data_IF_016253369460
#
_entry.id   IF_016253369460
#
_cell.length_a   1.000
_cell.length_b   1.000
_cell.length_c   1.000
_cell.angle_alpha   90.00
_cell.angle_beta   90.00
_cell.angle_gamma   90.00
#
_symmetry.space_group_name_H-M   'P 1'
#
loop_
_entity.id
_entity.type
_entity.pdbx_description
1 polymer ?
#
# COMPACT_ATOMS: atom_id res chain seq x y z
N UNK A 1 -12.39 2.93 7.75
CA UNK A 1 -11.93 3.74 7.04
C UNK A 1 -10.89 3.89 6.65
N UNK A 2 -11.09 4.39 5.06
CA UNK A 2 -10.15 3.99 3.47
C UNK A 2 -9.71 5.58 3.67
N UNK A 3 -8.40 4.92 2.86
CA UNK A 3 -7.63 6.46 2.61
C UNK A 3 -6.58 5.81 1.27
N UNK A 4 -7.27 7.14 0.13
CA UNK A 4 -6.77 6.56 -1.01
C UNK A 4 -5.53 7.83 -1.61
N UNK A 5 -4.26 7.16 -2.11
CA UNK A 5 -3.42 8.05 -2.73
C UNK A 5 -2.72 7.38 -4.12
N UNK A 6 -2.14 8.59 -4.83
CA UNK A 6 -1.66 8.61 -5.80
C UNK A 6 -0.57 8.58 -5.96
N UNK A 7 0.56 7.58 -5.97
CA UNK A 7 2.04 8.68 -5.62
C UNK A 7 2.29 8.71 -7.11
N UNK A 8 3.21 9.06 -7.06
CA UNK A 8 4.10 10.11 -8.26
C UNK A 8 5.84 9.72 -8.24
N UNK A 9 6.24 9.34 -8.89
CA UNK A 9 7.64 9.14 -9.02
C UNK A 9 8.22 10.31 -10.06
N UNK A 10 9.29 10.80 -9.77
CA UNK A 10 9.88 12.08 -11.36
C UNK A 10 8.68 12.78 -12.20
N UNK A 11 7.85 13.26 -11.14
CA UNK A 11 6.61 13.40 -12.17
C UNK A 11 5.44 12.68 -12.62
N UNK A 12 5.59 11.62 -12.52
CA UNK A 12 5.25 10.60 -12.87
C UNK A 12 3.96 9.91 -12.10
N UNK A 13 2.41 9.14 -12.09
CA UNK A 13 1.88 8.77 -11.35
C UNK A 13 2.09 7.14 -11.50
N UNK A 14 2.73 6.57 -10.26
CA UNK A 14 3.29 4.91 -10.53
C UNK A 14 2.23 4.58 -9.84
N UNK A 15 1.48 4.76 -8.65
CA UNK A 15 1.04 3.65 -8.34
C UNK A 15 -0.13 4.33 -7.55
N UNK A 16 -1.44 3.66 -7.35
CA UNK A 16 -3.23 3.84 -6.44
C UNK A 16 -2.76 3.20 -5.56
N UNK A 17 -2.97 3.83 -4.61
CA UNK A 17 -3.28 2.69 -2.98
C UNK A 17 -4.79 3.24 -2.22
N UNK A 18 -5.42 2.04 -1.84
CA UNK A 18 -6.16 2.06 -1.04
C UNK A 18 -5.84 1.63 0.18
N UNK A 19 -5.81 2.14 1.36
CA UNK A 19 -5.46 1.61 2.45
C UNK A 19 -6.69 1.46 3.15
N UNK A 20 -6.98 0.32 4.15
CA UNK A 20 -8.55 0.66 4.97
C UNK A 20 -7.58 0.31 6.25
N UNK A 21 -8.58 0.84 7.35
CA UNK A 21 -8.42 0.54 8.89
C UNK A 21 -9.43 0.04 9.64
N UNK A 22 -9.72 -0.23 10.60
CA UNK A 22 -10.73 -0.93 11.85
C UNK A 22 -11.19 0.60 12.32
N UNK A 23 -12.65 1.01 13.05
CA UNK A 23 -12.68 2.21 13.31
C UNK A 23 -11.93 2.63 14.59
N UNK A 24 -11.30 1.62 15.66
CA UNK A 24 -10.67 1.71 16.63
C UNK A 24 -9.06 2.70 16.20
N UNK A 25 -8.60 2.83 14.66
CA UNK A 25 -7.51 3.61 14.43
C UNK A 25 -8.31 5.20 13.97
N UNK A 26 -9.69 5.54 14.22
CA UNK A 26 -9.77 6.94 13.87
C UNK A 26 -8.67 8.11 14.25
N UNK A 27 -8.32 7.77 15.02
CA UNK A 27 -7.42 9.15 15.67
C UNK A 27 -6.09 9.30 13.91
N UNK A 28 -5.97 9.01 13.32
CA UNK A 28 -5.08 8.56 12.35
C UNK A 28 -5.81 9.61 11.25
N UNK A 29 -7.36 10.31 11.27
CA UNK A 29 -7.82 11.53 10.53
C UNK A 29 -7.12 12.69 11.14
N UNK A 30 -6.46 12.64 12.12
CA UNK A 30 -5.47 13.85 12.72
C UNK A 30 -4.34 13.63 12.50
N UNK A 31 -3.62 12.97 12.04
CA UNK A 31 -2.81 12.83 11.70
C UNK A 31 -1.83 13.21 10.08
N UNK A 32 -0.88 13.80 9.79
CA UNK A 32 -0.40 13.66 8.76
C UNK A 32 0.33 12.89 7.91
N UNK A 33 -0.76 12.12 7.00
CA UNK A 33 -0.48 10.88 6.34
C UNK A 33 0.70 11.01 5.64
N UNK A 34 0.68 11.91 5.33
CA UNK A 34 2.01 12.03 4.23
C UNK A 34 3.26 11.37 4.31
N UNK A 35 3.80 11.08 5.92
CA UNK A 35 5.03 10.62 6.15
C UNK A 35 4.65 9.04 6.28
N UNK A 36 5.62 8.43 6.94
CA UNK A 36 5.51 7.24 6.95
C UNK A 36 4.27 7.20 8.14
N UNK A 37 3.69 6.00 7.51
CA UNK A 37 2.03 5.35 8.33
C UNK A 37 2.90 4.29 9.62
N UNK A 38 3.58 3.73 9.29
CA UNK A 38 4.60 2.76 10.04
C UNK A 38 4.67 3.90 11.58
N UNK A 39 5.69 4.80 11.18
CA UNK A 39 5.96 6.05 12.39
C UNK A 39 4.51 6.34 13.15
N UNK A 40 4.04 7.05 12.41
CA UNK A 40 2.72 7.16 13.12
C UNK A 40 1.92 6.35 13.66
N UNK A 41 1.54 4.81 13.23
CA UNK A 41 1.22 3.57 14.36
C UNK A 41 2.23 3.58 15.57
N UNK A 42 3.47 3.05 15.27
CA UNK A 42 4.42 3.11 16.21
C UNK A 42 4.89 4.08 17.44
N UNK A 43 4.21 5.39 16.99
CA UNK A 43 3.92 6.27 18.18
C UNK A 43 3.13 6.69 18.77
N UNK A 44 1.98 5.52 18.63
CA UNK A 44 0.92 5.89 18.89
C UNK A 44 0.87 4.18 19.94
N UNK A 45 1.99 3.68 19.94
CA UNK A 45 2.07 2.23 20.71
C UNK A 45 1.42 0.85 19.81
N UNK A 46 1.38 1.54 18.32
CA UNK A 46 0.69 -0.29 17.66
C UNK A 46 1.92 -0.49 17.12
N UNK A 47 2.54 -2.03 17.47
CA UNK A 47 3.70 -2.43 16.72
C UNK A 47 2.88 -3.43 15.85
N UNK A 48 3.56 -3.33 14.21
CA UNK A 48 3.01 -4.40 13.23
C UNK A 48 4.28 -5.34 13.12
N UNK A 49 3.33 -6.87 13.95
CA UNK A 49 4.51 -7.86 13.78
C UNK A 49 4.52 -8.41 13.15
N UNK A 50 3.57 -8.71 11.65
CA UNK A 50 3.65 -9.42 10.85
C UNK A 50 2.67 -9.26 9.64
N UNK A 51 2.31 -9.88 8.38
CA UNK A 51 1.65 -10.05 7.11
C UNK A 51 1.84 -10.73 6.46
N UNK A 52 0.65 -10.60 5.57
CA UNK A 52 0.80 -10.82 4.25
C UNK A 52 0.42 -10.54 3.00
N UNK A 53 1.82 -10.59 1.98
CA UNK A 53 1.90 -9.76 0.87
C UNK A 53 0.93 -10.43 -0.37
N UNK A 54 0.34 -10.17 -1.41
CA UNK A 54 0.19 -11.10 -2.52
C UNK A 54 0.33 -10.26 -3.72
N UNK A 55 0.99 -11.07 -4.29
CA UNK A 55 1.29 -10.14 -5.80
C UNK A 55 0.40 -10.51 -7.23
N UNK A 56 -0.52 -10.11 -8.07
CA UNK A 56 -1.13 -11.10 -8.95
C UNK A 56 -0.99 -9.32 -10.09
N UNK A 57 -1.79 -10.13 -11.21
CA UNK A 57 -1.51 -9.19 -12.73
C UNK A 57 -3.08 -8.53 -12.47
N UNK A 58 -3.09 -7.30 -12.84
CA UNK A 58 -4.60 -6.75 -13.11
C UNK A 58 -4.71 -6.45 -14.53
N UNK A 59 -5.93 -5.39 -15.45
CA UNK A 59 -5.97 -4.63 -15.92
C UNK A 59 -6.21 -3.72 -15.60
N UNK A 60 -5.99 -2.34 -16.44
CA UNK A 60 -7.04 -1.11 -16.00
C UNK A 60 -8.26 -0.91 -16.14
N UNK A 61 -8.76 -0.37 -15.07
CA UNK A 61 -10.19 0.19 -15.74
C UNK A 61 -9.58 1.51 -16.38
N UNK A 62 -10.69 2.26 -16.64
CA UNK A 62 -11.17 3.27 -17.61
C UNK A 62 -10.45 4.46 -16.51
N UNK A 63 -11.00 4.69 -15.12
CA UNK A 63 -10.46 5.63 -14.05
C UNK A 63 -9.05 5.27 -13.87
N UNK A 64 -8.84 4.43 -13.75
CA UNK A 64 -7.38 3.80 -13.22
C UNK A 64 -6.65 3.90 -14.30
N UNK A 65 -6.96 4.36 -15.48
CA UNK A 65 -5.69 4.75 -16.37
C UNK A 65 -5.41 5.77 -16.84
N UNK A 66 -6.79 6.66 -16.32
CA UNK A 66 -6.61 8.15 -16.40
C UNK A 66 -6.05 8.35 -15.28
N UNK A 67 -6.08 7.91 -13.81
CA UNK A 67 -4.79 8.35 -12.45
C UNK A 67 -3.83 7.91 -13.23
N UNK A 68 -3.41 6.90 -13.97
CA UNK A 68 -1.92 6.13 -13.90
C UNK A 68 -1.26 7.25 -15.45
N UNK A 69 -2.09 7.41 -15.99
CA UNK A 69 -1.71 7.98 -17.34
C UNK A 69 -1.14 6.89 -18.38
N UNK A 70 -2.62 5.51 -18.33
CA UNK A 70 -1.70 4.96 -19.61
C UNK A 70 -3.18 4.62 -19.84
N UNK A 71 -3.14 3.54 -21.19
CA UNK A 71 -4.07 3.27 -21.59
C UNK A 71 -4.96 2.11 -20.42
N UNK A 72 -6.58 2.37 -21.24
CA UNK A 72 -7.50 1.04 -20.46
C UNK A 72 -7.10 0.05 -20.66
N UNK A 73 -7.26 -1.05 -19.86
CA UNK A 73 -7.05 -2.23 -20.09
C UNK A 73 -5.87 -2.75 -20.50
N UNK A 74 -4.70 -1.83 -19.91
CA UNK A 74 -3.15 -2.45 -19.67
C UNK A 74 -2.73 -2.93 -18.57
N UNK A 75 -1.60 -4.34 -18.50
CA UNK A 75 -1.82 -4.71 -17.59
C UNK A 75 -0.61 -4.01 -16.23
N UNK A 76 -1.21 -4.19 -15.29
CA UNK A 76 -0.47 -3.35 -14.02
C UNK A 76 -0.18 -4.49 -12.95
N UNK A 77 0.70 -4.27 -12.20
CA UNK A 77 1.33 -5.35 -10.74
C UNK A 77 -0.15 -4.97 -9.95
N UNK A 78 -0.55 -5.62 -8.91
CA UNK A 78 -1.54 -6.01 -8.27
C UNK A 78 -1.44 -6.81 -7.10
N UNK A 79 -0.76 -5.05 -5.99
CA UNK A 79 -0.33 -6.24 -4.77
C UNK A 79 -1.51 -5.55 -3.72
N UNK A 80 -1.63 -6.67 -2.64
CA UNK A 80 -2.94 -6.76 -1.73
C UNK A 80 -2.07 -7.14 -0.38
N UNK A 81 -1.82 -6.34 0.62
CA UNK A 81 -1.31 -6.10 2.23
C UNK A 81 -2.13 -6.73 2.92
N UNK A 82 -1.92 -7.21 4.08
CA UNK A 82 -2.67 -7.35 5.59
C UNK A 82 -1.79 -6.89 6.43
N UNK A 83 -2.01 -6.56 7.48
CA UNK A 83 -1.09 -6.12 8.06
C UNK A 83 -1.50 -6.71 9.53
N UNK A 84 -0.53 -7.35 10.49
CA UNK A 84 -1.26 -7.79 12.00
C UNK A 84 -0.46 -6.64 13.07
N UNK A 85 -1.05 -7.09 14.05
CA UNK A 85 -0.50 -6.99 15.13
C UNK A 85 0.02 -8.28 15.97
N UNK A 86 0.80 -8.04 17.27
CA UNK A 86 1.06 -9.36 18.07
C UNK A 86 0.46 -10.08 18.01
N UNK A 87 -0.81 -9.89 18.30
CA UNK A 87 -2.27 -10.76 18.76
C UNK A 87 -2.31 -11.54 17.06
N UNK A 88 -2.17 -11.08 15.91
CA UNK A 88 -2.94 -11.52 14.70
C UNK A 88 -4.04 -11.04 14.30
N UNK A 89 -4.28 -9.64 14.93
CA UNK A 89 -5.68 -8.78 14.86
C UNK A 89 -5.06 -7.71 13.58
N UNK A 90 -6.07 -7.99 12.95
CA UNK A 90 -5.89 -6.81 11.67
C UNK A 90 -5.68 -5.47 11.84
N UNK A 91 -4.42 -4.79 11.57
CA UNK A 91 -4.02 -3.79 11.39
C UNK A 91 -4.84 -2.63 10.57
N UNK A 92 -4.32 -3.50 9.37
CA UNK A 92 -4.41 -2.48 7.98
C UNK A 92 -4.50 -3.13 6.90
N UNK A 93 -5.34 -3.40 5.47
CA UNK A 93 -5.18 -3.53 4.33
C UNK A 93 -4.82 -2.84 3.37
N UNK A 94 -4.00 -2.94 2.60
CA UNK A 94 -3.75 -1.92 1.77
C UNK A 94 -3.81 -2.67 0.03
N UNK A 95 -4.14 -2.21 -0.79
CA UNK A 95 -4.53 -2.76 -2.09
C UNK A 95 -3.58 -1.57 -2.93
N UNK A 96 -2.99 -1.84 -3.96
CA UNK A 96 -2.10 -1.09 -4.43
C UNK A 96 -2.15 -1.11 -5.88
N UNK A 97 -2.32 -0.56 -6.94
CA UNK A 97 -2.05 -1.00 -8.75
C UNK A 97 -0.84 0.21 -8.98
N UNK A 98 0.20 -0.68 -9.67
CA UNK A 98 1.46 -0.57 -9.55
C UNK A 98 2.09 -0.07 -10.93
N UNK A 99 1.97 0.63 -11.83
CA UNK A 99 2.63 0.27 -13.23
C UNK A 99 4.34 -0.04 -12.72
N UNK A 100 4.43 -1.13 -13.77
CA UNK A 100 5.80 -1.70 -13.79
C UNK A 100 6.98 -0.86 -14.10
N UNK A 101 6.10 -0.15 -15.22
CA UNK A 101 7.17 0.74 -16.53
C UNK A 101 7.94 1.43 -15.97
N UNK A 102 7.82 2.02 -14.25
CA UNK A 102 7.72 3.17 -14.24
C UNK A 102 7.68 3.11 -12.79
N UNK A 103 7.93 2.11 -12.47
CA UNK A 103 8.12 1.55 -10.53
C UNK A 103 8.74 0.10 -10.77
N UNK A 104 9.64 -0.04 -9.83
CA UNK A 104 10.29 -1.28 -9.55
C UNK A 104 9.93 -1.97 -7.89
N UNK A 105 9.80 -2.95 -7.76
CA UNK A 105 9.29 -3.46 -6.38
C UNK A 105 10.46 -4.13 -6.41
N UNK A 106 11.19 -3.42 -5.03
CA UNK A 106 12.12 -4.55 -4.13
C UNK A 106 12.06 -4.96 -3.23
N UNK A 107 12.68 -6.07 -3.11
CA UNK A 107 12.60 -6.85 -1.83
C UNK A 107 13.95 -7.08 -1.71
N UNK A 108 14.29 -6.73 -0.26
CA UNK A 108 15.29 -7.29 0.04
C UNK A 108 15.66 -8.13 0.80
N UNK A 109 16.27 -9.36 1.09
CA UNK A 109 15.87 -10.70 1.45
C UNK A 109 17.71 -10.78 2.75
N UNK A 110 17.14 -11.53 3.97
CA UNK A 110 18.56 -11.38 4.96
C UNK A 110 18.96 -12.90 4.36
N UNK A 111 20.24 -12.66 4.42
CA UNK A 111 20.80 -14.32 4.66
C UNK A 111 20.33 -14.88 5.94
N UNK A 112 20.00 -16.46 5.82
CA UNK A 112 19.95 -17.44 6.66
C UNK A 112 20.93 -17.60 7.84
N UNK A 113 20.55 -16.96 9.04
CA UNK A 113 21.60 -17.58 10.12
C UNK A 113 21.37 -18.84 10.78
N UNK A 114 20.42 -19.95 10.18
CA UNK A 114 20.57 -21.33 10.57
C UNK A 114 21.40 -22.30 10.78
#
# INVERSE_FOLDING_TARGET
IRINRLRISDGDPVVIEETRFSQKYAFLFGENLEGSLYEILAHNGIIMSGGKRTINICNTTKEEAELLEVEENEVMLYMKDICVDANGTPIHSCKSIINPRRYEIIINTMPNKG
#
